data_IF_704343116993
#
_entry.id   IF_704343116993
#
_cell.length_a   1.000
_cell.length_b   1.000
_cell.length_c   1.000
_cell.angle_alpha   90.00
_cell.angle_beta   90.00
_cell.angle_gamma   90.00
#
_symmetry.space_group_name_H-M   'P 1'
#
loop_
_entity.id
_entity.type
_entity.pdbx_description
1 polymer ?
#
# COMPACT_ATOMS: atom_id res chain seq x y z
N UNK A 1 3.06 -42.89 -44.08
CA UNK A 1 2.15 -41.85 -42.98
C UNK A 1 2.82 -41.93 -41.60
N UNK A 2 3.94 -41.53 -41.44
CA UNK A 2 4.43 -42.04 -39.93
C UNK A 2 4.35 -40.69 -38.75
N UNK A 3 3.48 -41.13 -37.96
CA UNK A 3 3.15 -40.41 -36.97
C UNK A 3 4.43 -39.74 -36.15
N UNK A 4 4.06 -38.39 -36.55
CA UNK A 4 4.71 -37.24 -35.50
C UNK A 4 5.04 -37.81 -34.13
N UNK A 5 5.76 -38.12 -33.74
CA UNK A 5 5.56 -38.24 -32.25
C UNK A 5 5.75 -37.30 -31.80
N UNK A 6 4.92 -36.03 -31.61
CA UNK A 6 5.56 -35.05 -30.54
C UNK A 6 5.32 -35.57 -29.12
N UNK A 7 6.61 -35.56 -28.88
CA UNK A 7 7.41 -36.13 -28.19
C UNK A 7 6.87 -35.63 -26.59
N UNK A 8 5.89 -36.89 -25.91
CA UNK A 8 5.68 -36.69 -24.22
C UNK A 8 6.79 -36.14 -23.50
N UNK A 9 8.02 -35.89 -24.12
CA UNK A 9 8.47 -34.90 -22.97
C UNK A 9 8.62 -34.03 -23.19
N UNK A 10 8.36 -32.90 -24.59
CA UNK A 10 7.71 -31.87 -24.96
C UNK A 10 6.51 -31.50 -23.84
N UNK A 11 5.63 -32.00 -23.76
CA UNK A 11 4.47 -31.89 -23.63
C UNK A 11 4.68 -31.56 -21.62
N UNK A 12 5.52 -32.57 -20.96
CA UNK A 12 5.94 -32.62 -20.05
C UNK A 12 6.69 -31.12 -19.74
N UNK A 13 7.12 -31.16 -20.34
CA UNK A 13 8.21 -29.68 -19.88
C UNK A 13 7.40 -28.25 -20.00
N UNK A 14 6.37 -28.32 -21.30
CA UNK A 14 5.66 -26.83 -20.99
C UNK A 14 4.59 -27.45 -19.64
N UNK A 15 3.90 -28.38 -19.32
CA UNK A 15 3.30 -28.71 -18.16
C UNK A 15 4.02 -28.21 -17.04
N UNK A 16 5.56 -28.43 -16.60
CA UNK A 16 6.45 -28.05 -15.96
C UNK A 16 6.60 -26.38 -16.21
N UNK A 17 6.82 -25.95 -17.11
CA UNK A 17 7.12 -24.35 -16.58
C UNK A 17 5.52 -23.59 -16.71
N UNK A 18 4.55 -24.17 -17.17
CA UNK A 18 3.10 -23.31 -16.74
C UNK A 18 3.07 -23.81 -14.92
N UNK A 19 3.72 -24.35 -14.33
CA UNK A 19 3.33 -25.12 -12.94
C UNK A 19 4.65 -24.16 -12.20
N UNK A 20 5.58 -24.20 -12.88
CA UNK A 20 6.51 -23.00 -12.00
C UNK A 20 6.14 -21.43 -12.32
N UNK A 21 5.21 -21.32 -12.80
CA UNK A 21 4.69 -19.58 -13.47
C UNK A 21 3.49 -19.43 -12.56
N UNK A 22 3.19 -20.25 -12.55
CA UNK A 22 1.61 -20.52 -11.79
C UNK A 22 2.46 -20.00 -10.37
N UNK A 23 3.45 -21.48 -9.66
CA UNK A 23 3.62 -21.10 -8.43
C UNK A 23 4.93 -19.31 -8.43
N UNK A 24 4.86 -19.00 -8.60
CA UNK A 24 6.02 -17.81 -9.42
C UNK A 24 4.59 -16.60 -8.69
N UNK A 25 3.80 -16.63 -9.91
CA UNK A 25 2.26 -15.93 -9.78
C UNK A 25 1.79 -16.02 -8.29
N UNK A 26 1.31 -17.04 -7.80
CA UNK A 26 0.83 -17.14 -6.48
C UNK A 26 1.94 -16.54 -4.89
N UNK A 27 3.31 -16.87 -5.43
CA UNK A 27 4.29 -16.06 -4.41
C UNK A 27 4.36 -14.32 -4.33
N UNK A 28 4.00 -14.10 -5.61
CA UNK A 28 3.76 -12.42 -6.07
C UNK A 28 2.67 -12.37 -5.66
N UNK A 29 1.47 -12.59 -5.41
CA UNK A 29 0.31 -12.02 -5.14
C UNK A 29 0.26 -12.20 -3.32
N UNK A 30 1.06 -13.01 -2.42
CA UNK A 30 1.00 -13.23 -1.07
C UNK A 30 1.63 -12.01 -0.73
N UNK A 31 2.96 -11.50 -1.64
CA UNK A 31 3.98 -10.74 -1.55
C UNK A 31 3.16 -8.86 -1.35
N UNK A 32 2.52 -9.04 -2.33
CA UNK A 32 1.65 -8.07 -2.20
C UNK A 32 0.24 -7.44 -1.52
N UNK A 33 0.12 -8.75 -1.27
CA UNK A 33 -1.41 -8.93 -0.59
C UNK A 33 -0.50 -8.51 1.45
N UNK A 34 0.69 -8.71 1.30
CA UNK A 34 1.63 -8.19 2.63
C UNK A 34 1.50 -6.69 2.70
N UNK A 35 1.99 -6.46 1.52
CA UNK A 35 2.68 -5.04 1.46
C UNK A 35 1.36 -4.25 1.31
N UNK A 36 0.28 -4.49 0.72
CA UNK A 36 -0.57 -4.30 0.98
C UNK A 36 -1.52 -3.54 2.61
N UNK A 37 -1.12 -5.03 3.67
CA UNK A 37 -1.09 -5.14 4.95
C UNK A 37 -0.70 -3.97 5.17
N UNK A 38 0.76 -3.79 5.31
CA UNK A 38 1.94 -3.48 6.14
C UNK A 38 1.46 -2.14 5.46
N UNK A 39 0.98 -1.11 4.33
CA UNK A 39 0.94 -0.13 3.99
C UNK A 39 -0.39 0.68 4.47
N UNK A 40 -1.40 -0.46 4.97
CA UNK A 40 -2.96 -0.30 5.38
C UNK A 40 -2.66 0.38 6.79
N UNK A 41 -1.84 -0.49 7.74
CA UNK A 41 -1.25 -0.07 8.76
C UNK A 41 -1.15 1.01 9.08
N UNK A 42 0.23 1.22 8.22
CA UNK A 42 0.82 2.80 8.46
C UNK A 42 0.11 4.18 7.85
N UNK A 43 -0.74 3.50 7.06
CA UNK A 43 -1.98 4.98 6.86
C UNK A 43 -2.67 5.49 8.37
N UNK A 44 -2.74 4.23 8.66
CA UNK A 44 -4.64 3.59 10.07
C UNK A 44 -3.16 4.76 11.26
N UNK A 45 -1.82 4.12 11.28
CA UNK A 45 -1.19 5.15 12.49
C UNK A 45 -0.92 6.52 11.82
N UNK A 46 -0.66 7.02 10.91
CA UNK A 46 -0.83 8.02 10.51
C UNK A 46 -1.78 8.94 10.41
N UNK A 47 -2.83 8.49 10.37
CA UNK A 47 -4.12 8.96 10.51
C UNK A 47 -4.61 9.02 12.21
N UNK A 48 -3.85 8.60 13.26
CA UNK A 48 -4.16 8.46 14.55
C UNK A 48 -3.21 9.67 15.17
N UNK A 49 -1.51 9.44 14.63
CA UNK A 49 -1.06 10.84 15.08
C UNK A 49 -1.57 12.18 14.55
N UNK A 50 -2.20 12.02 13.41
CA UNK A 50 -2.95 13.40 12.80
C UNK A 50 -4.50 13.51 13.59
N UNK A 51 -5.08 12.70 14.24
CA UNK A 51 -6.01 13.04 14.85
C UNK A 51 -5.71 13.65 16.11
N UNK A 52 -4.53 12.85 16.73
CA UNK A 52 -4.10 13.26 18.18
C UNK A 52 -3.57 15.01 17.87
N UNK A 53 -2.74 15.51 16.57
CA UNK A 53 -2.57 16.75 16.62
C UNK A 53 -3.96 17.82 16.44
N UNK A 54 -4.76 17.46 15.95
CA UNK A 54 -6.07 18.20 15.38
C UNK A 54 -6.57 18.36 16.65
N UNK A 55 -6.61 17.58 17.71
CA UNK A 55 -7.42 17.28 19.23
C UNK A 55 -6.29 18.79 19.71
N UNK A 56 -5.05 18.52 20.09
CA UNK A 56 -3.77 19.78 20.57
C UNK A 56 -4.63 21.22 19.86
N UNK A 57 -4.68 20.91 18.46
CA UNK A 57 -4.49 22.60 17.99
C UNK A 57 -6.18 22.86 18.58
N UNK A 58 -7.29 22.01 18.42
CA UNK A 58 -8.57 22.64 19.00
C UNK A 58 -8.62 22.99 20.68
N UNK A 59 -7.87 22.30 21.44
CA UNK A 59 -7.68 22.90 22.79
C UNK A 59 -7.14 23.83 22.56
N UNK A 60 -6.39 24.52 22.04
CA UNK A 60 -6.32 26.24 21.82
C UNK A 60 -7.26 27.05 21.49
N UNK A 61 -8.24 26.77 21.14
CA UNK A 61 -9.15 27.00 20.41
C UNK A 61 -8.97 27.27 18.67
N UNK A 62 -7.80 27.45 18.30
CA UNK A 62 -8.08 27.09 16.87
C UNK A 62 -8.26 25.87 15.81
N UNK A 63 -9.22 26.29 14.82
CA UNK A 63 -9.34 26.20 13.73
C UNK A 63 -8.75 24.80 13.31
N UNK A 64 -8.70 23.76 13.45
CA UNK A 64 -8.47 22.22 13.17
C UNK A 64 -8.33 21.90 11.28
N UNK A 65 -9.46 22.69 10.37
CA UNK A 65 -8.59 22.80 9.07
C UNK A 65 -7.92 24.13 8.47
N UNK A 66 -7.72 23.71 7.82
CA UNK A 66 -6.56 24.28 7.27
C UNK A 66 -7.54 25.55 6.41
N UNK A 67 -6.96 26.81 5.83
CA UNK A 67 -7.86 27.73 5.16
C UNK A 67 -7.74 27.02 3.28
N UNK A 68 -8.83 27.48 3.01
CA UNK A 68 -8.74 27.15 1.82
C UNK A 68 -7.70 27.47 0.92
N UNK A 69 -7.12 28.36 1.05
CA UNK A 69 -5.35 28.88 0.16
C UNK A 69 -4.43 27.88 1.18
N UNK A 70 -4.37 27.17 1.96
CA UNK A 70 -3.41 26.47 2.58
C UNK A 70 -2.57 25.77 1.14
N UNK A 71 -0.86 26.00 1.09
CA UNK A 71 -0.74 24.98 0.06
C UNK A 71 0.02 23.95 0.20
N UNK A 72 -0.16 23.46 1.45
CA UNK A 72 0.68 22.19 2.43
C UNK A 72 -0.25 21.57 2.51
N UNK A 73 0.12 20.22 3.42
CA UNK A 73 -0.83 18.99 3.93
C UNK A 73 -0.89 19.72 5.43
N UNK A 74 -2.67 18.78 5.61
CA UNK A 74 -3.51 19.00 6.59
C UNK A 74 -2.29 18.97 7.75
N UNK A 75 -1.88 17.86 7.95
CA UNK A 75 -1.04 17.67 9.12
C UNK A 75 0.40 18.45 9.27
N UNK A 76 0.65 19.03 8.51
CA UNK A 76 1.51 20.44 8.40
C UNK A 76 1.29 21.59 8.85
N UNK A 77 -0.05 21.85 8.52
CA UNK A 77 -0.83 23.30 9.32
C UNK A 77 -0.77 23.10 10.69
N UNK A 78 -1.56 21.23 10.85
CA UNK A 78 -1.58 21.21 12.45
C UNK A 78 0.13 21.57 13.26
N UNK A 79 0.46 20.62 12.69
CA UNK A 79 2.42 21.63 13.91
C UNK A 79 2.20 22.71 13.74
N UNK A 80 2.08 23.27 12.23
CA UNK A 80 2.24 25.17 12.17
C UNK A 80 1.37 25.55 13.40
N UNK A 81 0.33 25.25 13.73
CA UNK A 81 -0.51 25.86 14.76
C UNK A 81 -0.91 25.70 16.24
N UNK A 82 0.66 24.05 16.49
CA UNK A 82 0.81 24.19 17.99
C UNK A 82 2.40 24.69 17.92
N UNK A 83 3.03 25.33 16.95
CA UNK A 83 4.40 26.07 17.12
C UNK A 83 4.09 27.00 17.31
N UNK A 84 2.97 27.89 17.06
CA UNK A 84 2.87 28.77 17.39
C UNK A 84 2.13 29.19 18.73
N UNK A 85 3.26 30.22 19.52
CA UNK A 85 3.14 30.06 20.58
C UNK A 85 2.05 31.35 21.08
#
# INVERSE_FOLDING_TARGET
MDLETCSDDTLLNEVRDRLETKKAKDELLDALQKVGKDYSRVLSEFDSCRAALAYEVKKRGISVNPPKNYDGAWHEYLIKMLAKK
#
